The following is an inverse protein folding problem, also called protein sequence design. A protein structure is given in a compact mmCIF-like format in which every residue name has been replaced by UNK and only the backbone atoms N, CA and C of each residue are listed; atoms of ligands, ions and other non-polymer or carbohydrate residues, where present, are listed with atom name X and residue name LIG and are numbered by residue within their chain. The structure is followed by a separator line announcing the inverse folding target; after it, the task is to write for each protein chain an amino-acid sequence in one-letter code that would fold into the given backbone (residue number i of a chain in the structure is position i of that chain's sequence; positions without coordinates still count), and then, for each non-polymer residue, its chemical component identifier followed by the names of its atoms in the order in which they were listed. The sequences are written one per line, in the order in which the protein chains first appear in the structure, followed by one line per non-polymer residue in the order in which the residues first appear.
data_IF_698507423456
#
_entry.id   IF_698507423456
#
_cell.length_a   1.000
_cell.length_b   1.000
_cell.length_c   1.000
_cell.angle_alpha   90.00
_cell.angle_beta   90.00
_cell.angle_gamma   90.00
#
_symmetry.space_group_name_H-M   'P 1'
#
loop_
_entity.id
_entity.type
_entity.pdbx_description
1 polymer ?
#
# COMPACT_ATOMS: atom_id res chain seq x y z
N UNK A 1 29.05 -12.60 -24.33
CA UNK A 1 28.90 -10.82 -23.82
C UNK A 1 28.79 -11.04 -22.37
N UNK A 2 29.54 -11.20 -21.19
CA UNK A 2 30.58 -11.04 -20.20
C UNK A 2 29.75 -9.88 -19.51
N UNK A 3 28.72 -10.38 -18.83
CA UNK A 3 28.27 -9.49 -17.50
C UNK A 3 29.41 -8.54 -16.66
N UNK A 4 29.50 -7.25 -16.92
CA UNK A 4 30.50 -7.06 -16.16
C UNK A 4 29.42 -7.27 -14.10
N UNK A 5 30.10 -7.81 -13.33
CA UNK A 5 29.51 -7.95 -12.44
C UNK A 5 29.73 -6.68 -11.31
N UNK A 6 30.66 -5.70 -11.84
CA UNK A 6 30.67 -4.46 -11.09
C UNK A 6 29.94 -3.56 -11.34
N UNK A 7 29.28 -3.62 -12.54
CA UNK A 7 28.33 -2.24 -12.51
C UNK A 7 26.85 -1.66 -11.94
N UNK A 8 26.67 -0.57 -11.70
CA UNK A 8 25.51 -0.57 -10.61
C UNK A 8 24.27 0.14 -11.33
N UNK A 9 23.38 -1.27 -11.99
CA UNK A 9 22.31 -0.84 -13.02
C UNK A 9 21.47 -0.27 -12.81
N UNK A 10 20.93 -0.60 -11.47
CA UNK A 10 20.06 0.20 -10.89
C UNK A 10 19.92 2.05 -10.94
N UNK A 11 21.63 2.00 -10.10
CA UNK A 11 21.72 2.96 -9.59
C UNK A 11 21.75 3.61 -10.89
N UNK A 12 22.96 3.43 -11.93
CA UNK A 12 22.98 3.76 -12.90
C UNK A 12 22.03 4.70 -14.12
N UNK A 13 20.79 3.52 -13.61
CA UNK A 13 19.45 4.09 -14.43
C UNK A 13 18.69 5.27 -13.58
N UNK A 14 18.85 5.44 -12.64
CA UNK A 14 18.18 6.69 -12.08
C UNK A 14 19.03 8.07 -11.72
N UNK A 15 20.57 7.97 -12.24
CA UNK A 15 21.61 8.60 -12.00
C UNK A 15 21.48 10.13 -12.78
N UNK A 16 21.13 11.16 -12.27
CA UNK A 16 20.74 12.12 -13.31
C UNK A 16 19.56 12.49 -13.88
N UNK A 17 18.43 11.36 -13.39
CA UNK A 17 17.04 11.22 -14.07
C UNK A 17 16.27 12.10 -12.99
N UNK A 18 15.31 12.59 -14.22
CA UNK A 18 13.99 13.70 -13.17
C UNK A 18 12.86 11.98 -12.88
N UNK A 19 11.99 11.92 -11.46
CA UNK A 19 11.36 11.26 -11.36
C UNK A 19 9.86 11.85 -10.64
N UNK A 20 8.93 11.34 -11.00
CA UNK A 20 7.40 11.43 -10.52
C UNK A 20 7.07 11.13 -9.61
N UNK A 21 6.78 11.56 -8.52
CA UNK A 21 5.80 10.51 -7.61
C UNK A 21 4.66 11.46 -7.40
N UNK A 22 3.62 10.06 -8.10
CA UNK A 22 2.28 10.83 -7.63
C UNK A 22 1.38 9.71 -6.47
N UNK A 23 1.23 10.70 -5.37
CA UNK A 23 0.67 9.94 -4.23
C UNK A 23 1.33 9.41 -3.29
N UNK A 24 2.59 11.00 -3.31
CA UNK A 24 3.87 10.92 -2.09
C UNK A 24 3.22 11.19 -0.97
N UNK A 25 2.08 11.82 -0.81
CA UNK A 25 1.73 12.38 0.76
C UNK A 25 0.99 10.98 1.31
N UNK A 26 1.16 10.06 0.88
CA UNK A 26 0.51 8.63 1.52
C UNK A 26 1.70 7.82 2.13
N UNK A 27 1.30 6.68 2.65
CA UNK A 27 2.76 5.90 3.30
C UNK A 27 3.61 5.85 2.55
N UNK A 28 3.00 4.67 1.32
CA UNK A 28 4.16 4.07 0.64
C UNK A 28 4.62 5.58 -0.39
N UNK A 29 4.03 5.77 -0.71
CA UNK A 29 4.52 7.28 -1.48
C UNK A 29 5.63 8.09 -0.53
N UNK A 30 5.29 8.34 0.77
CA UNK A 30 6.39 9.16 1.26
C UNK A 30 7.63 8.30 1.42
N UNK A 31 7.33 7.42 1.83
CA UNK A 31 8.94 6.23 1.78
C UNK A 31 9.75 5.94 0.82
N UNK A 32 8.86 6.20 -0.42
CA UNK A 32 9.72 5.88 -1.76
C UNK A 32 9.69 7.04 -1.78
N UNK A 33 9.29 8.51 -1.64
CA UNK A 33 10.34 9.57 -1.75
C UNK A 33 11.65 9.81 -0.74
N UNK A 34 11.80 9.07 0.61
CA UNK A 34 12.52 8.93 1.17
C UNK A 34 14.01 8.49 0.58
N UNK A 35 13.15 7.19 0.40
CA UNK A 35 14.28 5.87 -0.54
C UNK A 35 15.38 7.20 -1.68
N UNK A 36 14.49 7.50 -2.76
CA UNK A 36 14.51 8.36 -3.72
C UNK A 36 15.74 8.82 -2.78
N UNK A 37 15.45 9.91 -2.43
CA UNK A 37 16.60 11.02 -1.81
C UNK A 37 17.52 10.47 -1.07
N UNK A 38 17.82 9.37 -0.65
CA UNK A 38 18.90 8.90 0.49
C UNK A 38 19.88 8.08 -0.43
N UNK A 39 19.02 7.45 -1.58
CA UNK A 39 19.51 6.10 -1.95
C UNK A 39 20.12 6.32 -3.28
N UNK A 40 18.93 7.24 -4.20
CA UNK A 40 19.73 7.50 -5.32
C UNK A 40 20.20 8.79 -5.71
N UNK A 41 20.94 9.29 -6.74
CA UNK A 41 21.51 10.43 -7.35
C UNK A 41 20.67 10.68 -8.63
N UNK A 42 19.55 11.41 -8.02
CA UNK A 42 18.21 11.58 -9.16
C UNK A 42 18.74 13.69 -9.03
N UNK A 43 18.66 14.01 -10.33
CA UNK A 43 18.91 15.14 -10.91
C UNK A 43 17.32 15.98 -9.50
N UNK A 44 16.11 15.92 -10.00
CA UNK A 44 14.90 16.34 -9.47
C UNK A 44 14.01 15.01 -9.60
N UNK A 45 13.12 15.27 -8.36
CA UNK A 45 11.64 14.94 -7.98
C UNK A 45 10.09 15.57 -8.11
N UNK A 46 9.71 15.50 -9.12
CA UNK A 46 8.21 15.77 -8.88
C UNK A 46 7.59 15.52 -8.18
N UNK A 47 6.68 16.27 -7.13
CA UNK A 47 5.90 15.52 -6.35
C UNK A 47 4.05 16.13 -6.59
N UNK A 48 3.59 15.38 -6.84
CA UNK A 48 2.16 15.93 -6.79
C UNK A 48 1.55 15.76 -6.28
N UNK A 49 1.02 16.85 -5.33
CA UNK A 49 0.46 17.71 -4.19
C UNK A 49 -1.09 17.76 -4.63
N UNK A 50 -2.25 16.44 -4.02
CA UNK A 50 -3.59 17.08 -4.32
C UNK A 50 -3.54 18.63 -3.61
N UNK A 51 -4.43 19.03 -4.14
CA UNK A 51 -5.34 20.53 -3.54
C UNK A 51 -5.72 20.04 -2.32
N UNK A 52 -5.82 21.25 -1.22
CA UNK A 52 -6.34 20.73 -0.05
C UNK A 52 -7.26 22.33 0.37
N UNK A 53 -8.43 22.20 0.42
CA UNK A 53 -8.93 23.83 0.73
C UNK A 53 -7.62 24.54 1.82
N UNK A 54 -8.01 25.85 1.69
CA UNK A 54 -7.14 26.56 2.55
C UNK A 54 -4.78 26.05 2.90
N UNK A 55 -4.81 24.95 1.94
CA UNK A 55 -3.48 24.67 2.35
C UNK A 55 -2.64 24.92 0.84
N UNK A 56 -1.78 25.76 0.42
CA UNK A 56 -1.32 25.12 -0.83
C UNK A 56 0.14 23.97 -1.13
N UNK A 57 -0.04 23.30 -2.13
CA UNK A 57 1.02 22.61 -2.23
C UNK A 57 2.49 22.59 -1.40
N UNK A 58 3.41 23.69 -1.50
CA UNK A 58 4.42 23.70 -0.72
C UNK A 58 3.86 23.90 0.58
N UNK A 59 3.38 24.42 0.90
CA UNK A 59 3.06 23.73 2.77
C UNK A 59 3.01 22.48 3.36
N UNK A 60 2.15 21.75 2.07
CA UNK A 60 2.05 20.66 2.49
C UNK A 60 3.55 19.64 1.99
N UNK A 61 4.00 20.32 1.19
CA UNK A 61 5.32 19.66 0.75
C UNK A 61 6.70 19.63 2.32
N UNK A 62 6.67 20.94 2.67
CA UNK A 62 7.21 21.24 4.15
C UNK A 62 6.32 20.75 5.01
N UNK A 63 5.34 20.38 5.38
CA UNK A 63 4.56 19.57 6.30
C UNK A 63 5.01 17.96 6.07
N UNK A 64 5.12 17.39 5.06
CA UNK A 64 5.51 16.22 4.80
C UNK A 64 6.93 16.05 5.21
N UNK A 65 7.65 16.91 5.01
CA UNK A 65 9.04 16.50 4.68
C UNK A 65 9.98 17.07 6.32
N UNK A 66 8.84 17.79 7.63
CA UNK A 66 8.65 17.51 9.27
C UNK A 66 8.66 16.34 9.40
N UNK A 67 7.88 15.07 8.93
CA UNK A 67 8.12 13.73 9.58
C UNK A 67 9.70 13.87 9.77
N UNK A 68 9.76 12.49 10.91
CA UNK A 68 11.07 12.41 11.41
C UNK A 68 11.57 11.42 9.92
N UNK A 69 10.65 10.43 9.11
CA UNK A 69 10.78 9.79 7.94
C UNK A 69 12.57 10.63 7.13
N UNK A 70 11.88 12.07 7.29
CA UNK A 70 13.53 12.89 6.65
C UNK A 70 14.21 13.62 7.31
N UNK A 71 14.21 13.22 8.65
CA UNK A 71 15.51 14.05 9.45
C UNK A 71 16.77 14.16 8.78
N UNK A 72 17.24 12.98 7.97
CA UNK A 72 18.70 12.98 7.93
C UNK A 72 18.51 13.65 6.05
N UNK A 73 17.59 13.80 5.54
CA UNK A 73 17.90 14.41 3.73
C UNK A 73 17.66 15.74 3.73
N UNK A 74 18.03 16.56 4.82
CA UNK A 74 17.45 17.99 4.66
C UNK A 74 18.84 18.88 3.91
N UNK A 75 19.37 18.41 3.25
CA UNK A 75 20.28 18.54 1.88
C UNK A 75 19.29 18.48 0.34
N UNK A 76 18.66 16.99 0.57
CA UNK A 76 18.59 16.21 -0.61
C UNK A 76 17.18 16.61 -0.70
N UNK A 77 16.20 16.92 0.28
CA UNK A 77 15.08 17.63 -0.34
C UNK A 77 14.82 18.79 -1.18
N UNK A 78 15.70 19.73 -0.96
CA UNK A 78 16.08 20.78 -2.26
C UNK A 78 15.61 19.96 -3.67
N UNK A 79 16.10 19.07 -3.86
CA UNK A 79 15.69 18.44 -4.97
C UNK A 79 14.41 17.93 -5.31
N UNK A 80 13.16 18.17 -4.29
CA UNK A 80 11.93 17.88 -4.54
C UNK A 80 11.09 19.52 -5.10
N UNK A 81 9.89 18.97 -6.18
CA UNK A 81 9.59 20.11 -6.30
C UNK A 81 7.80 20.01 -6.55
N UNK A 82 7.14 20.54 -5.30
CA UNK A 82 5.81 20.67 -5.43
C UNK A 82 5.07 20.89 -6.09
N UNK A 83 3.71 20.23 -6.73
CA UNK A 83 3.37 20.33 -8.32
C UNK A 83 1.86 20.40 -7.77
N UNK A 84 1.26 21.09 -7.45
CA UNK A 84 -0.38 21.77 -7.10
C UNK A 84 -1.01 20.71 -8.15
N UNK A 85 -1.83 19.80 -7.85
CA UNK A 85 -2.94 19.46 -9.15
C UNK A 85 -4.54 18.67 -8.35
N UNK A 86 -5.08 18.92 -9.44
CA UNK A 86 -6.67 18.63 -9.06
C UNK A 86 -6.98 17.53 -9.98
N UNK A 87 -7.25 16.63 -8.90
CA UNK A 87 -7.39 15.45 -9.75
C UNK A 87 -9.06 15.49 -10.19
N UNK A 88 -9.89 16.36 -10.00
CA UNK A 88 -11.50 16.08 -10.23
C UNK A 88 -11.45 16.95 -11.57
N UNK A 89 -10.27 17.69 -11.85
CA UNK A 89 -10.45 18.69 -13.19
C UNK A 89 -9.14 18.26 -14.46
N UNK A 90 -9.84 18.26 -15.77
CA UNK A 90 -9.11 17.85 -17.00
C UNK A 90 -7.53 18.46 -16.77
N UNK A 91 -6.78 17.92 -17.09
CA UNK A 91 -5.17 18.02 -17.26
C UNK A 91 -4.84 18.18 -15.57
N UNK A 92 -5.19 17.48 -15.04
CA UNK A 92 -4.93 17.99 -13.28
C UNK A 92 -5.28 19.08 -12.67
N UNK A 93 -5.43 19.76 -13.53
CA UNK A 93 -5.59 21.48 -13.15
C UNK A 93 -4.40 22.26 -13.12
N UNK A 94 -3.56 21.62 -14.08
CA UNK A 94 -2.17 22.20 -14.67
C UNK A 94 -2.14 23.12 -15.40
N UNK A 95 -1.88 24.25 -15.01
CA UNK A 95 -0.96 25.13 -16.00
C UNK A 95 -0.16 24.60 -17.16
N UNK A 96 -0.55 24.67 -18.80
CA UNK A 96 0.22 24.32 -19.46
C UNK A 96 1.57 24.41 -19.09
N UNK A 97 2.15 25.78 -19.19
CA UNK A 97 3.54 26.13 -18.95
C UNK A 97 4.33 24.75 -17.76
N UNK A 98 3.74 24.20 -17.17
CA UNK A 98 3.82 23.29 -16.26
C UNK A 98 3.54 21.62 -16.70
N UNK A 99 2.77 21.36 -17.41
CA UNK A 99 2.36 20.27 -18.10
C UNK A 99 3.14 20.14 -18.93
N UNK A 100 3.61 20.90 -20.24
CA UNK A 100 5.01 20.62 -21.15
C UNK A 100 6.27 20.84 -20.26
N UNK A 101 6.56 21.43 -18.96
CA UNK A 101 7.79 20.80 -18.51
C UNK A 101 7.80 19.99 -18.08
N UNK A 102 6.82 19.24 -17.30
CA UNK A 102 6.95 17.62 -16.77
C UNK A 102 7.13 16.90 -17.60
N UNK A 103 6.24 16.91 -18.80
CA UNK A 103 6.39 16.03 -20.44
C UNK A 103 7.97 16.09 -20.79
N UNK A 104 7.94 17.50 -20.84
CA UNK A 104 9.56 17.21 -21.23
C UNK A 104 10.32 16.38 -20.43
N UNK A 105 10.78 16.59 -19.02
CA UNK A 105 11.76 16.67 -18.57
C UNK A 105 12.02 14.87 -17.71
N UNK A 106 10.41 14.65 -17.29
CA UNK A 106 10.27 13.49 -16.93
C UNK A 106 10.70 12.30 -17.16
N UNK A 107 11.58 11.57 -16.23
CA UNK A 107 11.97 10.02 -17.29
C UNK A 107 11.12 8.69 -16.66
N UNK A 108 10.81 8.74 -15.22
CA UNK A 108 10.48 7.27 -14.10
C UNK A 108 9.11 7.78 -13.74
N UNK A 109 7.96 7.24 -13.58
CA UNK A 109 6.55 7.60 -12.52
C UNK A 109 6.42 6.66 -11.86
N UNK A 110 6.45 6.97 -10.76
CA UNK A 110 5.81 5.81 -9.61
C UNK A 110 4.29 6.20 -9.32
N UNK A 111 3.20 5.51 -9.40
CA UNK A 111 1.89 6.08 -9.61
C UNK A 111 1.43 5.11 -8.23
N UNK A 112 1.03 5.96 -6.95
CA UNK A 112 0.85 5.40 -5.73
C UNK A 112 -0.31 5.84 -5.36
N UNK A 113 -1.32 6.64 -6.36
CA UNK A 113 -2.74 7.04 -5.76
C UNK A 113 -3.69 5.77 -5.56
N UNK A 114 -3.93 5.42 -4.35
CA UNK A 114 -5.47 4.75 -4.05
C UNK A 114 -6.10 5.51 -3.06
N UNK A 115 -7.35 5.12 -3.48
CA UNK A 115 -8.28 5.15 -2.29
C UNK A 115 -8.21 3.55 -1.47
N UNK A 116 -7.85 3.42 -0.26
CA UNK A 116 -7.74 1.69 0.28
C UNK A 116 -8.19 1.82 1.02
N UNK A 117 -9.87 2.77 0.97
CA UNK A 117 -10.58 2.51 2.09
C UNK A 117 -11.66 1.25 1.65
N UNK A 118 -11.92 0.26 2.52
CA UNK A 118 -12.81 -1.03 1.73
C UNK A 118 -14.18 -0.83 1.70
N UNK A 119 -14.67 0.86 2.46
CA UNK A 119 -15.84 1.11 2.23
C UNK A 119 -16.43 1.51 1.77
N UNK A 120 -15.20 2.62 0.85
CA UNK A 120 -16.04 3.79 -0.25
C UNK A 120 -17.09 3.54 -1.01
N UNK A 121 -17.92 4.29 -1.04
CA UNK A 121 -19.25 3.99 -2.39
C UNK A 121 -17.98 3.77 -3.64
N UNK A 122 -19.13 2.69 -5.01
CA UNK A 122 -17.97 2.37 -6.35
C UNK A 122 -17.80 3.25 -6.96
N UNK A 123 -18.86 3.98 -7.13
CA UNK A 123 -18.33 5.24 -8.20
C UNK A 123 -17.51 6.44 -7.72
N UNK A 124 -16.89 6.70 -6.19
CA UNK A 124 -16.05 7.30 -6.02
C UNK A 124 -14.50 6.24 -5.55
N UNK A 125 -14.44 4.78 -5.33
CA UNK A 125 -13.00 4.17 -5.29
C UNK A 125 -13.41 3.95 -7.35
N UNK A 126 -14.21 3.96 -7.69
CA UNK A 126 -13.85 3.96 -9.49
C UNK A 126 -13.11 5.05 -10.02
N UNK A 127 -13.82 6.10 -9.75
CA UNK A 127 -13.04 7.60 -10.40
C UNK A 127 -11.43 8.01 -9.49
N UNK A 128 -11.07 7.62 -8.58
CA UNK A 128 -9.67 7.53 -7.71
C UNK A 128 -9.51 6.50 -8.00
N UNK A 129 -9.67 5.10 -8.32
CA UNK A 129 -8.85 3.88 -8.55
C UNK A 129 -8.32 3.75 -9.84
N UNK A 130 -9.38 4.31 -10.81
CA UNK A 130 -9.50 3.56 -12.19
C UNK A 130 -9.14 4.57 -12.95
N UNK A 131 -10.38 6.31 -12.93
CA UNK A 131 -10.15 7.12 -14.13
C UNK A 131 -8.98 7.67 -13.82
N UNK A 132 -8.39 8.40 -12.48
CA UNK A 132 -7.53 9.03 -12.18
C UNK A 132 -6.20 8.46 -13.17
N UNK A 133 -6.07 7.27 -12.58
CA UNK A 133 -4.54 6.39 -13.38
C UNK A 133 -4.72 6.52 -14.91
N UNK A 134 -6.36 6.09 -15.42
CA UNK A 134 -6.42 6.25 -16.53
C UNK A 134 -6.18 7.93 -17.32
N UNK A 135 -6.27 8.86 -16.90
CA UNK A 135 -5.94 9.88 -17.04
C UNK A 135 -4.19 9.84 -17.18
N UNK A 136 -3.53 9.55 -16.36
CA UNK A 136 -2.47 9.81 -15.95
C UNK A 136 -1.09 9.17 -17.20
N UNK A 137 -2.45 8.32 -16.99
CA UNK A 137 -1.32 7.41 -18.66
C UNK A 137 -1.59 7.82 -19.65
N UNK A 138 -2.83 8.37 -19.96
CA UNK A 138 -2.85 9.24 -21.04
C UNK A 138 -1.70 10.36 -21.47
N UNK A 139 -1.91 11.24 -20.55
CA UNK A 139 -1.00 12.39 -20.17
C UNK A 139 0.63 11.62 -20.63
N UNK A 140 0.83 10.66 -19.92
CA UNK A 140 2.21 9.60 -20.17
C UNK A 140 2.34 9.59 -21.42
N UNK A 141 1.56 9.68 -22.06
CA UNK A 141 1.45 9.11 -23.76
C UNK A 141 2.48 10.24 -24.37
N UNK A 142 2.22 11.19 -23.65
CA UNK A 142 2.92 13.18 -24.46
C UNK A 142 4.28 12.98 -23.85
N UNK A 143 4.56 12.14 -23.38
CA UNK A 143 6.07 12.17 -22.41
C UNK A 143 7.40 11.81 -23.19
N UNK A 144 8.39 12.97 -23.94
CA UNK A 144 9.18 11.76 -25.06
C UNK A 144 10.33 10.77 -24.48
N UNK A 145 10.85 11.17 -22.89
CA UNK A 145 11.82 10.73 -22.34
C UNK A 145 11.46 9.37 -21.43
N UNK A 146 10.12 9.23 -21.35
CA UNK A 146 9.59 8.81 -20.51
C UNK A 146 10.07 7.26 -20.60
N UNK A 147 11.60 6.67 -19.72
CA UNK A 147 12.27 5.16 -19.39
C UNK A 147 10.92 4.30 -18.59
N UNK A 148 9.99 4.40 -17.59
CA UNK A 148 9.85 3.64 -16.37
C UNK A 148 8.43 4.29 -16.02
N UNK A 149 6.80 3.67 -16.36
CA UNK A 149 5.67 3.83 -15.33
C UNK A 149 5.52 2.55 -14.14
N UNK A 150 6.15 2.72 -13.28
CA UNK A 150 5.63 1.53 -11.91
C UNK A 150 4.14 1.99 -11.59
N UNK A 151 2.97 1.02 -11.77
CA UNK A 151 1.58 1.26 -10.82
C UNK A 151 1.81 0.60 -10.21
N UNK A 152 1.41 1.34 -8.80
CA UNK A 152 1.17 0.33 -7.77
C UNK A 152 -0.38 -0.19 -7.42
N UNK A 153 -0.88 -1.88 -7.88
CA UNK A 153 -1.56 -2.17 -7.71
C UNK A 153 -1.72 -3.32 -5.90
N UNK A 154 -2.10 -3.95 -6.40
CA UNK A 154 -1.88 -5.41 -4.45
C UNK A 154 -2.31 -6.52 -5.41
N UNK A 155 -1.40 -7.39 -4.70
CA UNK A 155 -1.56 -8.93 -5.03
C UNK A 155 -3.25 -9.34 -4.59
N UNK A 156 -4.26 -8.44 -3.77
CA UNK A 156 -5.49 -8.67 -3.88
C UNK A 156 -6.53 -8.28 -5.01
N UNK A 157 -5.81 -7.78 -5.89
CA UNK A 157 -6.68 -7.76 -7.21
C UNK A 157 -6.73 -8.46 -7.78
N UNK A 158 -6.58 -10.04 -7.64
CA UNK A 158 -6.67 -11.61 -8.16
C UNK A 158 -7.20 -12.47 -7.16
N UNK A 159 -7.65 -11.13 -6.27
CA UNK A 159 -8.12 -12.45 -4.37
C UNK A 159 -9.26 -13.61 -4.94
N UNK A 160 -10.17 -13.75 -5.63
CA UNK A 160 -11.12 -14.57 -6.11
C UNK A 160 -11.10 -15.59 -6.81
N UNK A 161 -8.82 -15.50 -7.16
CA UNK A 161 -8.64 -16.80 -7.41
C UNK A 161 -7.86 -17.87 -6.21
N UNK A 162 -7.91 -18.86 -6.46
CA UNK A 162 -7.03 -19.37 -5.31
C UNK A 162 -5.05 -19.54 -5.65
N UNK A 163 -4.87 -19.36 -6.91
CA UNK A 163 -3.57 -18.89 -7.48
C UNK A 163 -3.61 -17.52 -8.22
N UNK A 164 -2.85 -17.03 -7.59
CA UNK A 164 -2.44 -15.37 -8.17
C UNK A 164 -0.66 -15.18 -9.33
N UNK A 165 -1.15 -15.42 -10.44
CA UNK A 165 -0.18 -15.68 -11.34
C UNK A 165 0.45 -13.73 -11.84
N UNK A 166 1.86 -14.16 -11.98
CA UNK A 166 2.11 -12.68 -12.51
C UNK A 166 1.24 -12.06 -14.36
N UNK A 167 0.33 -12.25 -13.94
CA UNK A 167 -0.40 -11.58 -15.42
C UNK A 167 -1.58 -11.35 -15.04
N UNK A 168 -2.71 -10.48 -15.54
CA UNK A 168 -3.17 -9.72 -15.42
C UNK A 168 -4.84 -10.63 -16.52
N UNK A 169 -5.88 -11.30 -15.99
CA UNK A 169 -6.74 -11.91 -16.36
C UNK A 169 -7.76 -11.07 -17.22
N UNK A 170 -8.59 -11.20 -17.96
CA UNK A 170 -9.30 -10.22 -18.99
C UNK A 170 -11.04 -10.27 -17.76
N UNK A 171 -10.82 -11.40 -16.61
CA UNK A 171 -12.43 -12.01 -15.84
C UNK A 171 -12.27 -10.84 -15.09
N UNK A 172 -14.14 -10.48 -15.48
CA UNK A 172 -14.62 -9.87 -14.64
C UNK A 172 -16.56 -10.38 -13.97
N UNK A 173 -16.53 -10.19 -12.82
CA UNK A 173 -17.34 -11.06 -12.43
C UNK A 173 -18.88 -10.18 -12.73
N UNK A 174 -18.80 -8.96 -13.34
CA UNK A 174 -19.46 -8.62 -14.44
C UNK A 174 -19.54 -8.15 -15.71
N UNK A 175 -20.19 -8.54 -16.80
CA UNK A 175 -19.94 -8.24 -17.71
C UNK A 175 -18.52 -7.84 -18.51
N UNK A 176 -18.42 -7.55 -19.60
CA UNK A 176 -16.93 -7.07 -20.13
C UNK A 176 -16.23 -5.74 -19.19
N UNK A 177 -15.19 -5.47 -19.29
CA UNK A 177 -14.02 -4.33 -19.32
C UNK A 177 -15.19 -3.18 -19.85
N UNK A 178 -15.61 -3.24 -21.25
CA UNK A 178 -16.01 -1.65 -21.69
C UNK A 178 -17.16 -1.26 -21.44
N UNK A 179 -17.96 -2.71 -20.78
CA UNK A 179 -19.56 -2.34 -19.90
C UNK A 179 -19.51 -1.21 -18.84
N UNK A 180 -18.28 -2.54 -18.06
CA UNK A 180 -17.79 -1.72 -16.34
C UNK A 180 -17.26 -0.43 -16.32
N UNK A 181 -16.60 0.15 -17.53
CA UNK A 181 -16.44 1.19 -17.65
C UNK A 181 -17.46 2.16 -17.94
N UNK A 182 -17.76 2.23 -19.15
CA UNK A 182 -19.25 2.70 -19.65
C UNK A 182 -20.49 2.78 -18.30
N UNK A 183 -20.61 1.75 -17.55
CA UNK A 183 -21.89 1.93 -16.78
C UNK A 183 -21.17 2.47 -15.48
N UNK A 184 -20.33 2.50 -15.00
CA UNK A 184 -19.22 3.40 -13.78
C UNK A 184 -19.42 4.71 -14.38
N UNK A 185 -18.91 5.28 -15.30
CA UNK A 185 -18.76 6.33 -16.17
C UNK A 185 -20.01 7.67 -16.18
N UNK A 186 -21.34 6.63 -16.79
CA UNK A 186 -22.80 7.23 -16.96
C UNK A 186 -23.53 6.99 -15.73
N UNK A 187 -23.40 6.01 -14.89
CA UNK A 187 -24.17 5.85 -13.63
C UNK A 187 -24.40 7.11 -12.99
N UNK A 188 -24.82 7.36 -11.90
CA UNK A 188 -25.34 8.13 -11.14
C UNK A 188 -24.90 7.25 -9.67
N UNK A 189 -24.13 8.05 -8.39
CA UNK A 189 -23.52 7.57 -7.53
C UNK A 189 -24.51 6.32 -6.57
N UNK A 190 -25.61 6.63 -6.97
CA UNK A 190 -26.67 5.92 -6.46
C UNK A 190 -27.29 5.03 -6.83
N UNK A 191 -27.36 5.32 -8.48
CA UNK A 191 -27.51 3.83 -8.96
C UNK A 191 -26.21 2.87 -9.46
N UNK A 192 -25.16 3.57 -8.94
CA UNK A 192 -23.76 2.61 -8.82
C UNK A 192 -23.52 1.44 -7.35
N UNK A 193 -24.01 2.24 -6.29
CA UNK A 193 -24.45 1.63 -5.24
C UNK A 193 -25.64 0.66 -5.51
N UNK A 194 -26.42 0.10 -6.13
CA UNK A 194 -27.63 0.10 -6.34
C UNK A 194 -27.27 -1.18 -6.84
N UNK A 195 -26.30 -1.19 -7.93
CA UNK A 195 -25.58 -2.78 -8.48
C UNK A 195 -24.20 -2.97 -7.81
N UNK A 196 -23.88 -2.97 -7.12
CA UNK A 196 -22.65 -2.78 -6.37
C UNK A 196 -22.26 -4.28 -6.36
N UNK A 197 -23.00 -4.83 -5.45
CA UNK A 197 -23.22 -6.29 -5.35
C UNK A 197 -22.79 -6.90 -6.85
N UNK A 198 -23.97 -6.72 -7.74
CA UNK A 198 -23.79 -7.40 -8.98
C UNK A 198 -21.93 -7.64 -9.34
N UNK A 199 -21.63 -5.96 -10.21
CA UNK A 199 -20.49 -5.81 -9.90
C UNK A 199 -19.33 -6.14 -9.52
N UNK A 200 -19.64 -6.43 -7.76
CA UNK A 200 -17.74 -6.79 -6.85
C UNK A 200 -18.30 -8.35 -7.11
N UNK A 201 -19.22 -9.20 -7.41
CA UNK A 201 -19.49 -10.54 -7.27
C UNK A 201 -18.61 -11.06 -5.80
N UNK A 202 -17.42 -11.77 -6.38
CA UNK A 202 -16.58 -12.27 -5.48
C UNK A 202 -15.37 -11.55 -4.79
N UNK A 203 -15.37 -10.36 -5.50
CA UNK A 203 -14.49 -9.38 -4.43
C UNK A 203 -15.17 -8.83 -3.19
N UNK A 204 -14.01 -9.02 -2.12
CA UNK A 204 -14.41 -8.63 -0.93
C UNK A 204 -14.96 -7.53 -0.78
N UNK A 205 -14.40 -6.52 -1.04
CA UNK A 205 -14.62 -4.70 -1.33
C UNK A 205 -14.36 -4.37 -2.37
N UNK A 206 -14.69 -3.05 -2.80
CA UNK A 206 -14.78 -1.96 -3.33
C UNK A 206 -12.97 -1.83 -4.47
N UNK A 207 -12.28 -1.52 -3.17
CA UNK A 207 -10.66 -1.62 -3.30
C UNK A 207 -10.16 -2.62 -4.30
N UNK A 208 -10.23 -3.87 -4.55
CA UNK A 208 -10.59 -4.67 -4.35
C UNK A 208 -10.68 -4.94 -6.33
N UNK A 209 -11.60 -5.09 -6.20
CA UNK A 209 -12.52 -4.45 -7.60
C UNK A 209 -11.88 -3.90 -8.24
N UNK A 210 -11.80 -2.46 -7.52
CA UNK A 210 -11.06 -1.32 -8.54
C UNK A 210 -9.92 -1.32 -8.78
N UNK A 211 -9.30 -2.06 -8.13
CA UNK A 211 -7.48 -1.88 -8.31
C UNK A 211 -7.52 -3.36 -9.43
N UNK A 212 -8.45 -4.50 -9.71
CA UNK A 212 -8.42 -5.65 -10.59
C UNK A 212 -8.63 -4.62 -11.92
N UNK A 213 -9.77 -3.62 -11.87
CA UNK A 213 -10.43 -3.08 -13.10
C UNK A 213 -9.02 -2.06 -13.60
N UNK A 214 -8.46 -1.45 -12.95
CA UNK A 214 -7.46 -0.64 -13.29
C UNK A 214 -6.45 -1.57 -13.84
N UNK A 215 -6.00 -2.72 -13.32
CA UNK A 215 -5.21 -3.33 -14.10
C UNK A 215 -5.55 -3.69 -15.97
N UNK A 216 -6.48 -4.19 -15.47
CA UNK A 216 -7.63 -4.36 -16.88
C UNK A 216 -7.23 -3.12 -17.80
N UNK A 217 -7.63 -2.36 -17.10
CA UNK A 217 -7.61 -0.76 -18.31
C UNK A 217 -6.19 -0.80 -18.58
N UNK A 218 -4.92 -0.65 -18.09
CA UNK A 218 -3.59 -0.48 -18.44
C UNK A 218 -3.37 -1.51 -18.94
N UNK A 219 -3.56 -2.70 -19.10
CA UNK A 219 -3.38 -4.17 -19.87
C UNK A 219 -4.16 -3.52 -21.69
N UNK A 220 -5.32 -3.26 -21.29
CA UNK A 220 -5.92 -3.08 -22.43
C UNK A 220 -6.33 -1.83 -23.23
N UNK A 221 -5.32 -0.93 -22.58
CA UNK A 221 -5.44 0.70 -22.93
C UNK A 221 -3.80 1.28 -23.68
N UNK A 222 -3.10 0.68 -22.84
CA UNK A 222 -1.95 1.80 -22.42
C UNK A 222 -0.52 0.63 -22.87
N UNK A 223 -0.43 -1.11 -22.69
CA UNK A 223 0.26 -1.78 -22.44
C UNK A 223 1.31 -1.89 -23.57
N UNK A 224 0.96 -1.96 -25.18
CA UNK A 224 1.44 -1.35 -26.24
C UNK A 224 2.43 -0.34 -26.05
N UNK A 225 1.81 0.62 -25.71
CA UNK A 225 2.22 2.29 -25.86
C UNK A 225 3.42 2.98 -25.13
N UNK A 226 3.35 2.34 -23.87
CA UNK A 226 4.10 2.50 -22.55
C UNK A 226 4.58 1.54 -21.74
N UNK A 227 6.05 2.22 -21.21
CA UNK A 227 6.95 1.03 -20.33
C UNK A 227 6.11 1.16 -19.28
N UNK A 228 4.82 0.10 -19.06
CA UNK A 228 4.00 0.09 -17.91
C UNK A 228 4.57 -1.32 -16.99
N UNK A 229 4.95 -1.25 -15.75
CA UNK A 229 4.93 -2.88 -14.52
C UNK A 229 4.10 -2.25 -13.60
N UNK A 230 3.48 -3.34 -13.77
CA UNK A 230 1.96 -3.38 -12.13
C UNK A 230 2.80 -4.29 -11.18
N UNK A 231 3.02 -3.30 -10.08
CA UNK A 231 3.76 -3.60 -8.91
C UNK A 231 2.34 -4.02 -8.15
N UNK A 232 2.19 -5.08 -7.17
CA UNK A 232 1.23 -5.77 -6.32
C UNK A 232 2.33 -6.50 -5.08
N UNK A 233 1.90 -4.90 -4.07
CA UNK A 233 2.23 -5.43 -3.14
C UNK A 233 0.86 -6.28 -1.91
N UNK A 234 1.15 -6.94 -1.14
CA UNK A 234 0.50 -7.68 0.20
C UNK A 234 -0.03 -6.42 1.19
N UNK A 235 -0.33 -6.79 1.96
CA UNK A 235 -0.60 -5.85 3.14
C UNK A 235 0.85 -5.09 3.59
N UNK A 236 0.71 -4.25 3.20
CA UNK A 236 2.25 -2.82 3.44
C UNK A 236 2.24 -2.58 4.85
N UNK A 237 3.03 -3.14 5.73
CA UNK A 237 3.32 -3.27 7.13
C UNK A 237 4.43 -2.31 7.90
N UNK A 238 4.80 -1.71 8.74
CA UNK A 238 5.84 -1.05 9.16
C UNK A 238 7.17 -1.61 8.08
N UNK A 239 8.44 -0.74 8.61
CA UNK A 239 9.33 -0.77 7.87
C UNK A 239 10.48 -1.83 8.80
N UNK A 240 10.97 -2.71 7.99
CA UNK A 240 11.86 -3.93 8.61
C UNK A 240 13.14 -3.44 8.97
N UNK A 241 13.69 -2.84 8.22
CA UNK A 241 15.54 -2.05 8.35
C UNK A 241 15.49 -0.93 7.96
N UNK A 242 14.92 -0.18 6.81
CA UNK A 242 15.00 1.52 6.86
C UNK A 242 13.91 2.01 6.89
N UNK A 243 13.97 3.63 7.12
CA UNK A 243 15.31 3.90 7.39
C UNK A 243 15.47 3.85 9.02
N UNK A 244 14.03 3.18 9.12
CA UNK A 244 14.65 2.95 10.94
C UNK A 244 13.30 1.86 11.21
N UNK A 245 13.68 0.67 11.65
CA UNK A 245 13.53 -0.23 11.82
C UNK A 245 11.27 0.35 12.75
N UNK A 246 10.33 -0.87 12.41
CA UNK A 246 8.72 -0.08 12.95
C UNK A 246 8.52 1.22 12.41
N UNK A 247 8.91 2.06 11.24
CA UNK A 247 8.63 3.27 11.62
C UNK A 247 7.35 2.91 10.40
N UNK A 248 6.09 4.09 10.88
CA UNK A 248 4.55 3.76 10.44
C UNK A 248 4.15 5.32 11.08
N UNK A 249 3.51 5.70 10.17
CA UNK A 249 2.47 6.97 10.36
C UNK A 249 0.91 6.91 10.43
N UNK A 250 0.69 5.55 10.24
CA UNK A 250 -0.45 4.89 10.25
C UNK A 250 -0.81 3.93 10.92
N UNK A 251 -2.29 3.35 11.44
CA UNK A 251 -2.50 2.56 11.78
C UNK A 251 -3.09 1.56 11.28
N UNK A 252 -3.38 1.53 10.13
CA UNK A 252 -3.63 0.05 9.32
C UNK A 252 -3.30 -0.99 9.07
N UNK A 253 -2.94 -2.20 8.52
CA UNK A 253 -2.55 -3.59 8.18
C UNK A 253 -2.58 -3.99 9.81
N UNK A 254 -0.92 -4.77 10.64
CA UNK A 254 -1.26 -4.95 11.66
C UNK A 254 -0.89 -4.08 12.21
N UNK A 255 -0.50 -3.11 12.33
CA UNK A 255 -0.94 -1.51 13.38
C UNK A 255 -2.49 -1.64 13.84
N UNK A 256 -3.50 -1.95 13.61
CA UNK A 256 -4.71 -2.06 13.85
C UNK A 256 -4.85 -2.74 14.69
N UNK A 257 -4.48 -4.48 14.64
CA UNK A 257 -4.44 -5.41 15.39
C UNK A 257 -2.92 -5.30 17.22
N UNK A 258 -2.25 -4.20 16.89
CA UNK A 258 -1.35 -3.61 18.02
C UNK A 258 -2.12 -2.67 19.08
N UNK A 259 -2.44 -1.87 18.33
CA UNK A 259 -3.38 -0.78 18.74
C UNK A 259 -4.78 -1.44 19.36
N UNK A 260 -5.64 -2.03 18.87
CA UNK A 260 -6.60 -2.98 19.49
C UNK A 260 -6.15 -3.53 20.63
N UNK A 261 -4.60 -4.66 20.68
CA UNK A 261 -4.41 -5.04 21.98
C UNK A 261 -4.21 -3.93 22.85
N UNK A 262 -2.98 -2.94 22.46
CA UNK A 262 -2.62 -2.03 23.59
C UNK A 262 -4.30 -1.50 24.59
N UNK A 263 -5.17 -1.14 23.79
CA UNK A 263 -6.13 -0.72 24.50
C UNK A 263 -7.07 -1.77 25.57
N UNK A 264 -6.67 -3.27 25.20
CA UNK A 264 -7.42 -4.13 25.70
C UNK A 264 -8.89 -4.99 25.02
N UNK A 265 -9.05 -3.73 23.90
CA UNK A 265 -10.21 -3.92 23.51
C UNK A 265 -10.41 -5.05 22.54
N UNK A 266 -9.15 -5.45 21.64
CA UNK A 266 -8.86 -6.38 20.29
C UNK A 266 -9.11 -7.83 21.07
N UNK A 267 -10.42 -8.18 21.62
CA UNK A 267 -10.17 -9.78 22.32
C UNK A 267 -10.67 -10.68 21.43
N UNK A 268 -11.50 -10.45 20.40
CA UNK A 268 -12.25 -11.33 19.31
C UNK A 268 -11.87 -10.61 17.88
N UNK A 269 -10.96 -11.81 17.06
CA UNK A 269 -10.87 -11.59 15.56
C UNK A 269 -11.46 -12.63 14.91
N UNK A 270 -12.19 -11.91 14.07
CA UNK A 270 -12.60 -12.87 13.04
C UNK A 270 -11.56 -13.16 11.97
N UNK A 271 -11.04 -14.36 11.66
CA UNK A 271 -9.80 -14.80 10.92
C UNK A 271 -9.55 -16.07 11.44
N UNK A 272 -8.51 -17.05 10.42
CA UNK A 272 -8.43 -18.01 10.72
C UNK A 272 -6.82 -17.77 11.08
N UNK A 273 -6.69 -18.28 12.26
CA UNK A 273 -5.15 -18.26 12.96
C UNK A 273 -4.34 -19.25 11.91
N UNK A 274 -4.74 -20.20 11.64
CA UNK A 274 -3.91 -21.02 10.30
C UNK A 274 -3.81 -20.94 9.04
N UNK A 275 -4.15 -19.62 8.31
CA UNK A 275 -3.68 -18.98 7.57
C UNK A 275 -2.47 -18.17 7.38
N UNK A 276 -2.18 -18.65 5.94
CA UNK A 276 -0.43 -17.55 5.91
C UNK A 276 -0.80 -16.07 5.77
N UNK A 277 -0.16 -14.90 7.02
CA UNK A 277 -0.08 -13.65 6.71
C UNK A 277 0.68 -12.94 5.67
N UNK A 278 0.02 -12.84 4.53
CA UNK A 278 0.59 -11.84 3.37
C UNK A 278 0.81 -10.36 3.65
N UNK A 279 1.91 -10.52 4.13
CA UNK A 279 2.66 -8.86 4.72
C UNK A 279 3.85 -8.77 4.20
N UNK A 280 4.08 -7.37 4.04
CA UNK A 280 5.12 -7.22 3.13
C UNK A 280 6.39 -5.62 4.26
N UNK A 281 6.93 -5.70 4.46
CA UNK A 281 7.72 -4.41 5.51
C UNK A 281 7.88 -3.25 3.80
N UNK A 282 7.26 -2.18 4.43
CA UNK A 282 7.57 -0.96 3.85
C UNK A 282 8.44 -0.83 3.11
N UNK A 283 9.83 -0.58 3.71
CA UNK A 283 11.17 -0.72 2.87
C UNK A 283 11.44 -1.93 2.04
N UNK A 284 11.19 -3.11 2.28
CA UNK A 284 10.93 -3.69 1.36
C UNK A 284 10.10 -3.54 -0.01
N UNK A 285 8.76 -3.14 -0.08
CA UNK A 285 8.19 -2.86 -0.80
C UNK A 285 8.64 -1.42 -1.83
N UNK A 286 8.55 -0.62 -1.26
CA UNK A 286 9.67 0.76 -1.71
C UNK A 286 10.86 0.43 -2.53
N UNK A 287 11.54 -0.49 -1.97
CA UNK A 287 12.83 -1.35 -2.56
C UNK A 287 12.81 -2.10 -4.09
N UNK A 288 11.40 -3.26 -3.78
CA UNK A 288 11.01 -3.81 -4.91
C UNK A 288 10.91 -2.51 -6.40
N UNK A 289 9.96 -1.83 -5.88
CA UNK A 289 9.30 -0.85 -6.85
C UNK A 289 10.33 0.18 -7.13
N UNK A 290 11.26 0.49 -6.78
CA UNK A 290 12.85 1.14 -7.45
C UNK A 290 13.23 0.13 -8.58
N UNK A 291 13.75 -1.12 -8.29
CA UNK A 291 14.24 -2.15 -9.31
C UNK A 291 13.32 -2.57 -10.56
N UNK A 292 12.01 -2.46 -10.00
CA UNK A 292 10.38 -2.60 -10.82
C UNK A 292 10.79 -1.45 -11.98
N UNK A 293 10.89 -0.57 -11.61
CA UNK A 293 11.23 0.71 -12.77
C UNK A 293 12.39 0.49 -13.66
N UNK A 294 13.82 0.21 -12.96
CA UNK A 294 14.50 -0.27 -13.47
C UNK A 294 14.34 -1.60 -14.53
N UNK A 295 13.54 -2.47 -13.91
CA UNK A 295 13.47 -3.70 -15.11
C UNK A 295 12.36 -3.35 -16.15
N UNK A 296 10.95 -2.34 -16.16
CA UNK A 296 10.69 -2.14 -16.90
C UNK A 296 11.09 -1.14 -17.98
N UNK A 297 12.35 -0.30 -17.80
CA UNK A 297 12.74 0.15 -18.99
C UNK A 297 13.41 -1.29 -19.45
N UNK A 298 14.11 -1.76 -19.32
CA UNK A 298 15.13 -2.64 -19.52
C UNK A 298 14.38 -3.58 -20.32
N UNK A 299 13.10 -3.86 -20.16
CA UNK A 299 12.68 -5.25 -20.67
C UNK A 299 11.93 -3.95 -22.17
N UNK A 300 11.37 -3.00 -22.01
CA UNK A 300 10.89 -2.32 -23.52
C UNK A 300 11.95 -1.94 -24.13
N UNK A 301 13.34 -2.00 -23.85
CA UNK A 301 14.41 -1.75 -24.54
C UNK A 301 15.08 -3.25 -25.15
N UNK A 302 14.51 -4.01 -24.43
CA UNK A 302 14.76 -5.53 -24.70
C UNK A 302 13.83 -6.06 -26.19
N UNK A 303 12.91 -5.53 -25.77
CA UNK A 303 11.56 -6.29 -26.35
C UNK A 303 11.79 -6.23 -28.63
N UNK A 304 12.23 -6.94 -28.90
CA UNK A 304 12.41 -7.05 -30.35
C UNK A 304 10.68 -7.61 -30.66
N UNK A 305 9.96 -7.68 -30.08
CA UNK A 305 8.48 -8.32 -30.41
C UNK A 305 7.52 -7.02 -30.57
N UNK A 306 6.78 -7.12 -31.45
CA UNK A 306 5.99 -6.66 -32.30
C UNK A 306 4.88 -6.15 -31.00
N UNK A 307 4.27 -6.82 -29.88
CA UNK A 307 3.25 -6.13 -28.65
C UNK A 307 4.20 -6.48 -27.69
N UNK A 308 4.66 -5.80 -26.97
CA UNK A 308 5.44 -6.35 -25.64
C UNK A 308 4.42 -6.19 -24.76
N UNK A 309 4.05 -7.56 -23.84
CA UNK A 309 3.29 -7.86 -22.91
C UNK A 309 4.18 -7.15 -21.33
N UNK A 310 2.41 -6.76 -20.85
CA UNK A 310 2.46 -5.78 -19.83
C UNK A 310 3.31 -6.94 -18.99
N UNK A 311 4.51 -6.30 -18.13
CA UNK A 311 4.68 -6.92 -16.90
C UNK A 311 4.01 -6.86 -15.78
N UNK A 312 3.82 -8.16 -14.93
CA UNK A 312 3.31 -7.95 -13.26
C UNK A 312 4.21 -8.43 -12.46
N UNK A 313 4.20 -7.40 -11.15
CA UNK A 313 5.42 -8.08 -10.26
C UNK A 313 4.41 -8.44 -8.88
N UNK A 314 4.29 -9.85 -8.06
CA UNK A 314 3.57 -10.09 -7.23
C UNK A 314 4.99 -10.22 -5.84
N UNK A 315 4.56 -8.96 -5.35
CA UNK A 315 5.52 -8.77 -4.07
C UNK A 315 4.70 -9.84 -2.94
N UNK A 316 5.32 -11.22 -3.18
CA UNK A 316 4.92 -11.96 -1.96
C UNK A 316 6.03 -13.00 -1.67
N UNK A 317 5.91 -13.32 -0.32
CA UNK A 317 6.86 -14.46 0.57
C UNK A 317 5.98 -15.88 -0.60
N UNK A 318 7.44 -16.79 -0.85
CA UNK A 318 7.15 -18.01 -1.39
C UNK A 318 7.14 -19.25 -0.22
N UNK A 319 8.19 -18.85 0.20
CA UNK A 319 8.50 -19.80 1.79
C UNK A 319 8.17 -19.48 2.88
N UNK A 320 7.23 -17.93 3.37
CA UNK A 320 6.75 -17.83 4.20
C UNK A 320 5.74 -18.77 4.92
N UNK A 321 5.80 -19.36 6.30
CA UNK A 321 5.05 -20.14 7.07
C UNK A 321 4.56 -19.30 8.08
N UNK A 322 5.08 -17.46 7.92
CA UNK A 322 4.36 -17.26 8.94
C UNK A 322 2.87 -17.19 8.90
N UNK A 323 2.34 -17.70 10.08
CA UNK A 323 0.73 -17.62 9.96
C UNK A 323 0.00 -16.27 10.96
N UNK A 324 -1.54 -16.01 10.46
CA UNK A 324 -1.91 -15.75 11.34
C UNK A 324 -1.88 -15.49 12.91
N UNK A 325 -1.95 -16.78 13.37
CA UNK A 325 -1.39 -17.12 14.63
C UNK A 325 -0.02 -17.06 15.13
N UNK A 326 1.02 -17.16 13.89
CA UNK A 326 2.33 -16.92 14.63
C UNK A 326 2.31 -15.19 14.80
N UNK A 327 1.73 -14.58 13.71
CA UNK A 327 2.25 -12.98 14.24
C UNK A 327 1.70 -12.25 15.77
N UNK A 328 0.51 -12.82 15.90
CA UNK A 328 -0.02 -12.75 17.26
C UNK A 328 0.76 -13.40 18.14
N UNK A 329 1.22 -14.71 17.98
CA UNK A 329 2.48 -15.30 18.88
C UNK A 329 3.52 -13.94 19.31
N UNK A 330 3.88 -14.01 17.91
CA UNK A 330 5.17 -12.92 18.18
C UNK A 330 4.67 -11.37 18.50
N UNK A 331 3.70 -10.68 18.81
CA UNK A 331 3.48 -9.26 19.17
C UNK A 331 3.40 -9.76 20.66
N UNK A 332 2.48 -10.92 21.29
CA UNK A 332 2.70 -11.41 22.40
C UNK A 332 4.23 -11.12 23.06
N UNK A 333 5.25 -12.42 22.43
CA UNK A 333 6.33 -12.53 22.83
C UNK A 333 7.38 -11.14 22.81
N UNK A 334 6.80 -10.38 22.22
CA UNK A 334 7.46 -8.79 21.90
C UNK A 334 7.15 -7.89 23.44
N UNK A 335 6.34 -8.81 24.08
CA UNK A 335 6.23 -7.44 25.57
C UNK A 335 7.06 -8.26 26.69
N UNK A 336 7.89 -7.37 27.27
CA UNK A 336 8.65 -7.90 28.77
C UNK A 336 8.12 -8.06 29.68
N UNK A 337 6.63 -7.14 29.81
CA UNK A 337 5.98 -7.85 31.27
C UNK A 337 5.27 -9.48 31.18
N UNK A 338 5.47 -10.05 31.99
CA UNK A 338 4.73 -11.19 32.10
C UNK A 338 3.04 -11.26 32.05
N UNK A 339 2.39 -10.57 32.52
CA UNK A 339 1.02 -10.26 32.64
C UNK A 339 0.81 -9.64 31.38
N UNK A 340 1.05 -8.60 30.62
CA UNK A 340 0.98 -8.06 29.35
C UNK A 340 1.54 -9.39 28.45
N UNK A 341 2.32 -10.30 28.25
CA UNK A 341 2.52 -11.14 27.71
C UNK A 341 1.55 -12.47 27.35
N UNK A 342 0.89 -12.83 29.32
CA UNK A 342 -0.23 -13.55 29.18
C UNK A 342 -1.35 -13.18 28.75
N UNK A 343 -1.54 -11.73 28.87
CA UNK A 343 -2.57 -11.16 28.25
C UNK A 343 -2.62 -11.02 26.39
N UNK A 344 -1.48 -10.60 26.00
CA UNK A 344 -1.59 -10.81 24.68
C UNK A 344 -1.78 -12.10 24.01
N UNK A 345 -1.39 -13.12 24.79
CA UNK A 345 -0.87 -14.12 24.02
C UNK A 345 -2.62 -15.15 24.37
N UNK A 346 -3.31 -14.79 25.57
CA UNK A 346 -4.48 -16.13 26.11
C UNK A 346 -5.71 -14.85 26.05
N UNK A 347 -5.70 -13.84 26.22
CA UNK A 347 -7.04 -13.40 26.45
C UNK A 347 -7.28 -12.72 24.80
N UNK A 348 -7.52 -13.49 23.94
CA UNK A 348 -8.32 -13.12 22.67
C UNK A 348 -8.61 -14.69 22.28
N UNK A 349 -9.46 -14.50 21.32
CA UNK A 349 -10.00 -15.66 20.85
C UNK A 349 -10.62 -15.19 18.95
N UNK A 350 -10.18 -16.32 18.27
CA UNK A 350 -10.04 -16.29 16.97
C UNK A 350 -11.43 -17.28 16.31
N UNK A 351 -12.15 -16.68 15.31
CA UNK A 351 -13.31 -17.76 14.76
C UNK A 351 -13.71 -17.09 13.28
N UNK A 352 -13.43 -18.36 12.60
CA UNK A 352 -13.90 -17.78 11.16
C UNK A 352 -15.70 -17.57 10.82
N UNK A 353 -16.35 -17.73 12.01
CA UNK A 353 -17.61 -17.89 11.61
C UNK A 353 -18.09 -16.64 12.09
N UNK A 354 -19.25 -16.54 11.23
CA UNK A 354 -19.67 -15.07 11.72
C UNK A 354 -20.56 -14.54 12.86
N UNK A 355 -21.11 -15.48 13.07
CA UNK A 355 -22.35 -15.16 14.41
C UNK A 355 -21.83 -15.56 15.59
N UNK A 356 -20.44 -16.53 15.80
CA UNK A 356 -20.00 -16.59 16.85
C UNK A 356 -19.49 -15.44 17.38
N UNK A 357 -18.65 -14.43 15.80
CA UNK A 357 -18.04 -13.41 16.21
C UNK A 357 -18.46 -12.61 16.10
N UNK A 358 -20.01 -12.22 15.92
CA UNK A 358 -20.75 -11.03 16.45
C UNK A 358 -21.36 -11.21 17.72
N UNK A 359 -21.51 -12.49 18.42
CA UNK A 359 -21.46 -13.03 19.35
C UNK A 359 -21.06 -12.32 20.33
N UNK A 360 -19.51 -13.03 20.31
CA UNK A 360 -18.48 -12.63 20.94
C UNK A 360 -18.01 -10.91 21.32
N UNK A 361 -18.29 -10.38 19.88
CA UNK A 361 -18.11 -8.99 19.30
C UNK A 361 -19.86 -7.86 20.83
N UNK A 362 -20.49 -8.39 20.67
CA UNK A 362 -21.05 -7.93 21.78
C UNK A 362 -20.97 -7.86 22.77
N UNK A 363 -19.83 -8.84 23.61
CA UNK A 363 -19.49 -9.24 24.97
C UNK A 363 -18.70 -8.40 24.94
N UNK A 364 -17.83 -7.98 23.75
CA UNK A 364 -16.95 -7.26 24.05
C UNK A 364 -17.15 -5.64 24.27
N UNK A 365 -18.46 -5.24 22.98
CA UNK A 365 -18.92 -4.31 23.59
C UNK A 365 -19.73 -3.72 25.05
N UNK A 366 -20.11 -5.04 25.33
CA UNK A 366 -20.44 -4.74 27.23
C UNK A 366 -19.67 -4.45 28.26
N UNK A 367 -18.26 -5.36 27.64
CA UNK A 367 -16.76 -5.21 28.30
C UNK A 367 -16.19 -3.78 28.11
N UNK A 368 -15.64 -2.97 26.85
CA UNK A 368 -15.57 -2.39 26.85
C UNK A 368 -16.50 -0.62 27.12
N UNK A 369 -18.09 -0.98 27.35
CA UNK A 369 -18.57 0.00 27.82
C UNK A 369 -18.41 0.25 29.55
N UNK A 370 -18.14 -1.18 30.08
CA UNK A 370 -18.02 -1.28 31.68
C UNK A 370 -16.65 -0.43 31.63
N UNK A 371 -15.47 -0.75 31.19
CA UNK A 371 -13.96 0.23 31.04
C UNK A 371 -14.01 1.44 30.57
N UNK A 372 -15.23 1.77 29.98
CA UNK A 372 -15.82 3.58 30.02
C UNK A 372 -16.38 4.38 31.36
N UNK A 373 -17.31 3.35 31.74
CA UNK A 373 -18.03 3.58 32.83
C UNK A 373 -17.13 3.93 33.90
N UNK A 374 -15.93 2.79 34.57
CA UNK A 374 -15.39 3.25 35.07
C UNK A 374 -14.15 3.89 35.25
N UNK A 375 -13.95 3.99 33.92
CA UNK A 375 -13.08 5.75 33.51
C UNK A 375 -13.17 6.84 33.96
N UNK A 376 -14.35 7.05 33.64
CA UNK A 376 -15.49 8.39 33.94
C UNK A 376 -15.47 8.54 35.54
N UNK A 377 -15.74 7.45 36.39
CA UNK A 377 -15.91 7.56 37.63
C UNK A 377 -14.54 7.82 38.10
N UNK A 378 -13.46 7.39 37.70
CA UNK A 378 -12.26 7.18 38.41
C UNK A 378 -11.71 8.43 38.11
N UNK A 379 -11.82 9.25 36.31
CA UNK A 379 -10.95 10.11 36.32
C UNK A 379 -11.86 11.90 36.23
N UNK A 380 -13.20 11.52 36.95
CA UNK A 380 -14.23 12.52 37.04
C UNK A 380 -14.80 13.08 35.52
N UNK A 381 -15.68 14.15 35.89
CA UNK A 381 -16.60 14.89 34.41
C UNK A 381 -15.47 15.52 33.64
N UNK A 382 -14.60 16.13 34.26
CA UNK A 382 -13.43 16.59 33.36
C UNK A 382 -12.41 14.90 32.44
N UNK A 383 -12.54 14.21 32.66
CA UNK A 383 -12.94 13.11 32.11
C UNK A 383 -12.60 12.73 30.98
N UNK A 384 -14.19 13.84 29.92
CA UNK A 384 -14.89 13.16 29.57
C UNK A 384 -13.83 13.40 27.75
N UNK A 385 -12.86 13.91 27.72
CA UNK A 385 -11.86 14.11 26.87
C UNK A 385 -10.71 12.98 26.57
N UNK A 386 -11.25 11.85 27.31
CA UNK A 386 -10.10 10.51 27.58
C UNK A 386 -10.94 9.45 26.65
N UNK A 387 -10.12 8.40 25.64
CA UNK A 387 -10.24 7.43 25.29
C UNK A 387 -11.58 6.16 25.50
N UNK A 388 -12.27 6.61 24.47
CA UNK A 388 -13.64 5.99 24.59
C UNK A 388 -12.94 3.94 24.19
N UNK A 389 -13.10 3.42 24.83
CA UNK A 389 -12.87 1.92 24.54
C UNK A 389 -14.00 1.56 23.72
N UNK A 390 -15.46 1.57 23.79
CA UNK A 390 -16.53 1.72 22.79
C UNK A 390 -16.23 1.72 21.43
N UNK A 391 -15.56 3.04 21.49
CA UNK A 391 -15.20 3.63 20.12
C UNK A 391 -13.99 3.04 19.62
N UNK A 392 -13.18 2.81 19.91
CA UNK A 392 -11.62 1.72 19.78
C UNK A 392 -12.27 0.29 18.90
N UNK A 393 -12.62 -0.16 20.23
CA UNK A 393 -13.72 -1.46 19.33
C UNK A 393 -14.48 -1.26 18.03
N UNK A 394 -15.22 -0.08 18.00
CA UNK A 394 -16.04 0.33 16.90
C UNK A 394 -14.89 0.24 15.80
N UNK A 395 -14.02 0.89 15.60
CA UNK A 395 -12.65 1.43 14.80
C UNK A 395 -12.34 -0.14 14.41
N UNK A 396 -11.61 -1.24 15.40
CA UNK A 396 -11.04 -2.29 15.39
C UNK A 396 -12.25 -3.27 14.47
N UNK A 397 -13.30 -3.40 15.22
CA UNK A 397 -14.20 -4.71 14.30
C UNK A 397 -14.64 -3.85 13.11
N UNK A 398 -14.35 -3.02 12.66
CA UNK A 398 -14.82 -2.58 11.47
C UNK A 398 -13.52 -2.49 10.69
N UNK A 399 -12.52 -2.49 11.09
CA UNK A 399 -11.53 -2.80 10.17
C UNK A 399 -11.06 -4.37 10.03
N UNK A 400 -11.68 -5.50 11.14
CA UNK A 400 -11.00 -6.76 11.08
C UNK A 400 -11.76 -7.23 10.34
N UNK A 401 -13.52 -7.04 10.31
CA UNK A 401 -14.51 -7.23 9.40
C UNK A 401 -14.26 -7.00 7.80
N UNK A 402 -13.49 -5.65 7.58
CA UNK A 402 -12.62 -5.34 5.73
C UNK A 402 -12.14 -6.26 5.64
N UNK A 403 -11.03 -7.08 6.67
CA UNK A 403 -10.20 -7.24 6.35
C UNK A 403 -10.05 -9.14 6.66
N UNK A 404 -10.96 -9.84 6.83
CA UNK A 404 -11.33 -11.06 7.58
C UNK A 404 -11.35 -11.98 5.93
N UNK A 405 -11.97 -11.73 4.86
CA UNK A 405 -11.73 -12.18 3.60
C UNK A 405 -10.13 -12.47 3.10
N UNK A 406 -9.32 -11.56 3.33
CA UNK A 406 -7.98 -12.09 3.98
C UNK A 406 -7.36 -12.95 4.84
N UNK A 407 -7.64 -12.33 5.63
CA UNK A 407 -7.64 -13.22 7.11
C UNK A 407 -7.86 -14.90 7.17
N UNK A 408 -9.19 -14.80 6.41
CA UNK A 408 -9.80 -16.40 6.12
C UNK A 408 -9.05 -16.85 5.09
N UNK A 409 -8.61 -17.05 4.49
CA UNK A 409 -8.19 -17.40 3.08
C UNK A 409 -6.07 -17.01 2.83
N UNK A 410 -5.51 -17.87 2.21
CA UNK A 410 -4.37 -18.04 1.91
C UNK A 410 -4.33 -18.35 0.01
N UNK A 411 -3.17 -18.02 -0.42
CA UNK A 411 -3.21 -17.85 -1.83
C UNK A 411 -1.90 -18.93 -2.09
N UNK A 412 -1.80 -19.52 -3.38
CA UNK A 412 -0.58 -19.90 -4.09
C UNK A 412 -0.28 -19.04 -5.33
N UNK A 413 0.89 -18.40 -5.05
CA UNK A 413 1.24 -17.58 -6.24
C UNK A 413 2.56 -17.60 -6.87
N UNK A 414 3.18 -16.78 -8.05
CA UNK A 414 3.87 -17.20 -8.55
C UNK A 414 4.40 -15.77 -8.21
N UNK A 415 5.97 -15.68 -7.85
CA UNK A 415 6.95 -14.20 -7.54
C UNK A 415 7.95 -14.47 -8.65
N UNK A 416 8.14 -14.93 -9.97
CA UNK A 416 8.96 -15.22 -10.74
C UNK A 416 9.89 -13.65 -11.18
N UNK A 417 9.05 -12.65 -11.71
CA UNK A 417 9.84 -11.64 -12.30
C UNK A 417 10.85 -10.95 -10.65
N UNK A 418 10.10 -10.56 -10.00
CA UNK A 418 11.01 -10.77 -8.87
C UNK A 418 12.33 -11.25 -8.71
N UNK A 419 11.84 -12.42 -8.13
CA UNK A 419 13.44 -13.37 -8.31
C UNK A 419 14.22 -13.36 -9.31
N UNK A 420 13.59 -12.97 -10.30
CA UNK A 420 14.74 -13.12 -11.45
C UNK A 420 15.49 -11.57 -11.50
N UNK A 421 14.45 -10.68 -11.09
CA UNK A 421 15.08 -9.70 -10.89
C UNK A 421 16.45 -9.70 -9.74
N UNK A 422 16.04 -10.50 -8.64
CA UNK A 422 17.18 -10.33 -7.51
C UNK A 422 18.99 -11.27 -8.24
N UNK A 423 18.59 -11.79 -8.91
CA UNK A 423 19.76 -12.18 -10.20
C UNK A 423 19.84 -11.42 -10.75
N UNK A 424 19.56 -10.63 -11.10
CA UNK A 424 20.65 -9.37 -12.09
C UNK A 424 20.88 -8.52 -11.01
N UNK A 425 20.96 -8.39 -9.69
CA UNK A 425 21.53 -6.74 -9.00
C UNK A 425 22.99 -7.87 -8.72
N UNK A 426 23.65 -6.62 -8.55
CA UNK A 426 24.80 -6.89 -7.66
C UNK A 426 24.78 -6.75 -6.37
N UNK A 427 25.81 -7.84 -5.05
CA UNK A 427 26.16 -7.32 -3.96
C UNK A 427 25.41 -5.90 -3.67
N UNK A 428 25.76 -5.09 -3.62
CA UNK A 428 25.71 -3.85 -3.08
C UNK A 428 24.74 -3.43 -3.45
N UNK A 429 24.09 -3.94 -4.89
CA UNK A 429 22.50 -2.66 -4.99
C UNK A 429 21.55 -4.08 -4.79
N UNK A 430 21.57 -5.30 -3.86
CA UNK A 430 21.09 -6.29 -3.11
C UNK A 430 20.89 -5.57 -1.75
N UNK A 431 22.11 -5.31 -1.38
CA UNK A 431 22.06 -4.71 0.37
C UNK A 431 20.87 -3.19 0.19
N UNK A 432 21.67 -2.64 -1.04
CA UNK A 432 20.71 -0.94 -0.95
C UNK A 432 19.11 -1.40 -1.13
N UNK A 433 18.79 -2.13 -1.71
CA UNK A 433 17.74 -2.53 -2.39
C UNK A 433 17.45 -3.86 -1.81
N UNK A 434 17.38 -4.00 -0.54
CA UNK A 434 16.74 -5.14 0.11
C UNK A 434 15.20 -5.36 -0.17
N UNK A 435 14.69 -6.55 -0.82
CA UNK A 435 13.24 -6.66 -0.93
C UNK A 435 12.81 -8.08 -0.80
N UNK A 436 13.95 -9.01 -0.30
CA UNK A 436 13.16 -10.70 -0.03
C UNK A 436 12.28 -10.63 1.25
N UNK A 437 11.42 -10.91 0.57
CA UNK A 437 10.26 -11.57 1.88
C UNK A 437 10.85 -12.78 2.57
N UNK A 438 11.43 -13.91 1.67
CA UNK A 438 11.80 -15.12 2.25
C UNK A 438 12.46 -14.39 3.82
N UNK A 439 13.28 -14.13 3.26
CA UNK A 439 14.52 -14.11 4.11
C UNK A 439 14.36 -12.79 5.54
N UNK A 440 13.20 -12.48 5.67
CA UNK A 440 12.79 -11.78 6.83
C UNK A 440 12.55 -12.69 8.28
N UNK A 441 13.14 -12.18 9.40
CA UNK A 441 12.72 -12.81 10.68
C UNK A 441 11.74 -11.77 11.46
N UNK A 442 10.48 -12.92 11.67
CA UNK A 442 9.17 -12.35 11.66
C UNK A 442 9.06 -11.97 12.87
N UNK A 443 9.99 -13.02 14.00
CA UNK A 443 9.81 -11.97 15.24
C UNK A 443 10.72 -11.35 16.00
N UNK A 444 11.76 -10.47 14.75
CA UNK A 444 12.51 -9.56 15.45
C UNK A 444 11.60 -7.86 14.32
N UNK A 445 11.25 -8.60 13.30
CA UNK A 445 9.82 -7.30 12.51
C UNK A 445 8.83 -7.49 12.99
N UNK A 446 7.67 -8.32 13.61
CA UNK A 446 6.72 -7.95 14.63
C UNK A 446 7.25 -7.39 15.25
N UNK A 447 8.43 -7.84 16.42
CA UNK A 447 8.96 -6.55 17.51
C UNK A 447 9.18 -5.36 17.56
N UNK A 448 9.67 -5.05 16.42
CA UNK A 448 9.85 -3.64 15.58
C UNK A 448 8.44 -2.58 15.77
N UNK A 449 7.95 -3.57 14.54
CA UNK A 449 6.38 -3.18 14.58
C UNK A 449 5.30 -2.81 15.87
N UNK A 450 5.60 -3.86 16.96
CA UNK A 450 4.99 -3.51 17.84
C UNK A 450 5.47 -1.96 19.14
N UNK A 451 6.99 -1.56 18.94
CA UNK A 451 7.56 -0.85 19.04
C UNK A 451 7.41 0.18 18.38
N UNK A 452 7.28 0.38 17.30
CA UNK A 452 6.89 1.42 16.49
C UNK A 452 5.68 2.29 16.56
N UNK A 453 4.30 1.21 16.45
CA UNK A 453 3.50 1.43 17.23
C UNK A 453 2.95 1.82 18.42
N UNK A 454 3.50 1.51 19.29
CA UNK A 454 3.74 2.02 20.50
C UNK A 454 3.63 3.79 20.41
N UNK A 455 5.10 3.96 19.70
CA UNK A 455 5.40 5.03 19.97
C UNK A 455 4.60 5.99 19.05
N UNK A 456 4.33 5.85 18.02
CA UNK A 456 3.03 6.34 17.39
C UNK A 456 1.64 6.67 18.44
N UNK A 457 1.21 6.04 18.65
CA UNK A 457 0.22 5.96 20.08
C UNK A 457 0.37 7.20 21.29
N UNK A 458 1.98 6.95 21.94
CA UNK A 458 2.46 8.18 22.52
C UNK A 458 2.23 9.49 21.84
N UNK A 459 2.50 9.63 20.85
CA UNK A 459 2.47 10.57 20.00
C UNK A 459 1.15 11.40 20.05
N UNK A 460 0.12 10.44 20.00
CA UNK A 460 -1.33 11.22 19.33
C UNK A 460 -2.05 11.20 20.89
N UNK A 461 -1.56 10.81 22.29
CA UNK A 461 -2.03 10.84 23.54
C UNK A 461 -1.16 12.39 23.55
#
# INVERSE_FOLDING_TARGET
MFCDSRSNKVLDFYRGSTVLVAGGTGFVGKALLEKILRSLDVKKVYLLVRKKCGVCAEDRLRQLLEDRLFDQMREQVKKVEAVEVDYDLECFGLDDDVAEMLQKEVESVFYCVADVSFNRPLKEAFQTNVLIGKYMLKWCLSFPNLRSFVHTSTFYSECTKNFVDEKIADDLPFGSYKLCMKMLTSLSSEECENIRDSMLGDYPNTYTFTKKLAEIMIQKEFAGDLPIGVYRPPVVSPTYREPQPGWTDNMFGVGSFISSKFDGVGRVILGDLNQISNNAPLDCCVNAMLVCGYDVSLRRSSCCQSEPELTVYNHVSKMSKCTNGDVLRYMAESRSSFWQRWDWKYLFTSTTTKWIYYYLLHLCYWYAGLKDLVTVRLKGANGRDHYHYRRSLKHFASYNQAVAFAMCRSWSSYNKNLINLKRHLNEKELEMFYFDLDDVDWPQYIKSCVDGISLLLHKQL
#
